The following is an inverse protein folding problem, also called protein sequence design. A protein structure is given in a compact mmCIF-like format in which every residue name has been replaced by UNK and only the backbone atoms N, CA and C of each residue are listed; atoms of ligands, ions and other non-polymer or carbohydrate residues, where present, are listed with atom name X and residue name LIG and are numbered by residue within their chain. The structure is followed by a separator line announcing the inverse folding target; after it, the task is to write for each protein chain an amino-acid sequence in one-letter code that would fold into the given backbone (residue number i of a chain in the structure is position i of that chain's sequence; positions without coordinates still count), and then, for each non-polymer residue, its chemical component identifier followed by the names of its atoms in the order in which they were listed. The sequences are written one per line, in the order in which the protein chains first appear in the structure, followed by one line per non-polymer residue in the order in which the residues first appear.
data_IF_921418488278
#
_entry.id   IF_921418488278
#
_cell.length_a   1.000
_cell.length_b   1.000
_cell.length_c   1.000
_cell.angle_alpha   90.00
_cell.angle_beta   90.00
_cell.angle_gamma   90.00
#
_symmetry.space_group_name_H-M   'P 1'
#
loop_
_entity.id
_entity.type
_entity.pdbx_description
1 polymer ?
#
# COMPACT_ATOMS: atom_id res chain seq x y z
N UNK A 1 -7.31 14.39 9.84
CA UNK A 1 -6.68 14.77 8.98
C UNK A 1 -6.28 13.06 8.27
N UNK A 2 -6.59 13.36 6.95
CA UNK A 2 -6.56 12.04 6.03
C UNK A 2 -5.20 11.62 6.33
N UNK A 3 -5.20 10.17 6.23
CA UNK A 3 -3.75 9.77 6.15
C UNK A 3 -3.40 9.40 4.42
N UNK A 4 -3.18 10.69 3.72
CA UNK A 4 -2.84 10.84 2.41
C UNK A 4 -1.68 9.89 2.13
N UNK A 5 -0.63 9.96 3.06
CA UNK A 5 0.86 9.09 3.05
C UNK A 5 0.99 7.93 4.35
N UNK A 6 1.68 6.63 3.75
CA UNK A 6 1.11 5.94 4.77
C UNK A 6 3.30 5.42 5.02
N UNK A 7 3.84 5.40 5.67
CA UNK A 7 5.35 4.96 6.14
C UNK A 7 5.13 3.19 5.59
N UNK A 8 6.43 3.51 4.65
CA UNK A 8 6.79 2.09 4.55
C UNK A 8 7.17 1.21 5.57
N UNK A 9 7.13 -0.17 5.33
CA UNK A 9 8.33 -0.87 5.90
C UNK A 9 9.74 -1.54 5.30
N UNK A 10 10.65 -0.44 6.59
CA UNK A 10 11.80 -0.91 6.16
C UNK A 10 12.57 -2.41 5.70
N UNK A 11 12.10 -2.90 7.35
CA UNK A 11 12.52 -4.24 7.41
C UNK A 11 11.87 -5.37 6.10
N UNK A 12 10.90 -5.19 5.93
CA UNK A 12 10.04 -5.84 4.89
C UNK A 12 10.82 -5.69 3.83
N UNK A 13 10.80 -4.18 3.40
CA UNK A 13 11.78 -3.65 1.89
C UNK A 13 13.33 -4.32 2.13
N UNK A 14 13.75 -5.12 3.41
CA UNK A 14 14.85 -5.72 3.84
C UNK A 14 14.82 -7.37 3.71
N UNK A 15 13.55 -7.67 3.56
CA UNK A 15 12.91 -8.95 3.54
C UNK A 15 13.36 -9.67 5.13
N UNK A 16 13.28 -9.11 5.92
CA UNK A 16 13.26 -8.93 7.57
C UNK A 16 11.50 -9.29 8.64
N UNK A 17 11.04 -8.33 8.00
CA UNK A 17 9.83 -8.50 8.22
C UNK A 17 8.87 -9.93 8.20
N UNK A 18 8.93 -10.33 9.81
CA UNK A 18 7.62 -11.77 9.62
C UNK A 18 6.81 -11.06 10.41
N UNK A 19 6.23 -9.62 11.06
CA UNK A 19 5.51 -9.48 11.73
C UNK A 19 4.01 -9.93 10.82
N UNK A 20 2.88 -10.36 11.49
CA UNK A 20 1.71 -11.07 10.58
C UNK A 20 0.90 -9.35 10.84
N UNK A 21 0.82 -8.61 11.73
CA UNK A 21 0.25 -7.23 11.49
C UNK A 21 0.99 -6.13 11.85
N UNK A 22 2.17 -5.93 10.66
CA UNK A 22 2.57 -4.71 10.63
C UNK A 22 1.82 -3.51 10.48
N UNK A 23 2.70 -2.72 11.35
CA UNK A 23 1.74 -0.79 11.51
C UNK A 23 1.89 -0.31 10.16
N UNK A 24 3.40 -0.94 9.17
CA UNK A 24 3.74 -0.24 8.21
C UNK A 24 3.34 -0.91 7.13
N UNK A 25 3.48 -0.16 5.54
CA UNK A 25 2.82 -0.61 4.84
C UNK A 25 4.35 -1.56 4.08
N UNK A 26 3.61 -3.01 3.49
CA UNK A 26 4.41 -3.89 3.16
C UNK A 26 4.39 -3.89 1.63
N UNK A 27 5.12 -3.12 0.82
CA UNK A 27 4.83 -2.35 -0.50
C UNK A 27 5.38 -3.45 -1.45
N UNK A 28 4.40 -4.18 -1.99
CA UNK A 28 5.21 -5.46 -3.05
C UNK A 28 5.33 -4.67 -4.47
N UNK A 29 4.46 -3.81 -4.83
CA UNK A 29 4.54 -3.09 -5.98
C UNK A 29 5.64 -2.00 -6.67
N UNK A 30 6.02 -2.26 -7.61
CA UNK A 30 7.50 -1.68 -7.81
C UNK A 30 7.08 -0.36 -8.41
N UNK A 31 6.05 -0.31 -9.08
CA UNK A 31 5.70 0.98 -9.94
C UNK A 31 5.20 2.18 -9.01
N UNK A 32 4.94 1.82 -7.65
CA UNK A 32 4.58 2.82 -6.45
C UNK A 32 5.35 3.82 -6.04
N UNK A 33 4.94 4.78 -6.24
CA UNK A 33 6.34 6.38 -5.65
C UNK A 33 6.45 6.05 -4.51
N UNK A 34 7.51 6.14 -3.92
CA UNK A 34 7.85 5.83 -2.58
C UNK A 34 8.58 7.19 -2.27
N UNK A 35 8.30 8.22 -1.48
CA UNK A 35 8.73 9.12 -1.21
C UNK A 35 9.39 9.25 0.39
N UNK A 36 10.18 9.77 0.65
CA UNK A 36 10.99 9.75 1.96
C UNK A 36 10.50 8.91 2.78
N UNK A 37 10.19 7.44 2.51
CA UNK A 37 10.06 6.04 2.87
C UNK A 37 8.57 5.93 3.08
N UNK A 38 7.50 6.69 2.57
CA UNK A 38 6.31 7.02 2.49
C UNK A 38 6.10 6.79 0.70
N UNK A 39 4.77 6.09 1.30
CA UNK A 39 3.76 5.91 -0.08
C UNK A 39 2.46 6.53 0.02
N UNK A 40 2.61 7.56 -0.75
CA UNK A 40 1.32 8.40 -1.22
C UNK A 40 -0.29 7.29 -1.58
N UNK A 41 -1.29 7.50 -0.73
CA UNK A 41 -2.30 6.39 -1.27
C UNK A 41 -3.15 6.99 -1.94
N UNK A 42 -3.63 6.31 -3.14
CA UNK A 42 -4.59 6.84 -4.19
C UNK A 42 -6.05 6.87 -3.75
N UNK A 43 -6.71 7.95 -3.49
CA UNK A 43 -7.37 8.88 -3.23
C UNK A 43 -8.98 7.84 -3.85
N UNK A 44 -8.33 7.83 -5.57
CA UNK A 44 -9.59 7.70 -6.12
C UNK A 44 -9.51 5.99 -6.30
N UNK A 45 -8.75 5.46 -5.77
CA UNK A 45 -8.75 3.65 -5.61
C UNK A 45 -9.68 3.70 -4.01
N UNK A 46 -9.27 4.44 -3.41
CA UNK A 46 -10.00 4.40 -1.77
C UNK A 46 -11.44 4.55 -2.57
N UNK A 47 -11.97 5.43 -3.20
CA UNK A 47 -13.13 5.67 -3.49
C UNK A 47 -13.65 4.82 -4.47
N UNK A 48 -13.15 3.61 -4.71
CA UNK A 48 -13.28 2.69 -5.82
C UNK A 48 -13.66 3.03 -7.32
N UNK A 49 -12.79 4.10 -8.17
CA UNK A 49 -12.62 4.66 -8.97
C UNK A 49 -11.23 4.81 -10.16
N UNK A 50 -10.59 3.96 -9.14
CA UNK A 50 -9.57 4.12 -9.55
C UNK A 50 -9.08 2.70 -10.07
N UNK A 51 -8.68 2.49 -11.65
CA UNK A 51 -8.43 1.02 -12.03
C UNK A 51 -7.63 1.07 -13.13
N UNK A 52 -6.44 1.66 -12.77
CA UNK A 52 -5.26 1.93 -13.30
C UNK A 52 -4.57 0.94 -12.58
N UNK A 53 -3.97 0.02 -13.83
CA UNK A 53 -3.37 -1.70 -13.91
C UNK A 53 -1.78 -1.08 -13.04
N UNK A 54 -0.99 -0.03 -13.44
CA UNK A 54 0.48 0.40 -13.03
C UNK A 54 -0.29 2.02 -11.96
N UNK A 55 -0.81 1.98 -11.05
CA UNK A 55 -1.14 3.33 -10.72
C UNK A 55 0.02 3.85 -9.15
N UNK A 56 0.57 4.99 -9.94
CA UNK A 56 1.76 5.30 -8.99
C UNK A 56 1.73 5.65 -7.49
N UNK A 57 0.09 5.75 -7.30
CA UNK A 57 -0.14 5.92 -5.52
C UNK A 57 -0.77 4.48 -5.23
N UNK A 58 -0.43 4.30 -3.95
CA UNK A 58 -0.87 3.30 -3.53
C UNK A 58 -2.38 3.11 -2.93
N UNK A 59 -2.59 1.99 -3.38
CA UNK A 59 -4.00 1.30 -3.12
C UNK A 59 -4.33 0.55 -1.80
N UNK A 60 -4.70 0.66 -0.68
CA UNK A 60 -4.95 0.17 0.03
C UNK A 60 -5.49 -1.09 0.05
N UNK A 61 -5.07 -2.28 0.79
CA UNK A 61 -5.66 -3.52 0.17
C UNK A 61 -6.76 -3.41 1.14
N UNK A 62 -7.80 -3.13 0.40
CA UNK A 62 -9.41 -3.36 1.08
C UNK A 62 -9.78 -4.80 1.05
N UNK A 63 -9.16 -5.51 2.27
CA UNK A 63 -9.05 -6.91 2.48
C UNK A 63 -10.21 -7.71 1.53
N UNK A 64 -9.46 -8.29 0.46
CA UNK A 64 -10.83 -9.02 -0.33
C UNK A 64 -10.38 -10.09 0.34
N UNK A 65 -10.75 -10.62 1.71
CA UNK A 65 -10.85 -11.77 2.40
C UNK A 65 -11.78 -12.73 2.05
N UNK A 66 -13.03 -12.24 1.03
CA UNK A 66 -14.15 -12.70 0.40
C UNK A 66 -14.11 -12.73 -1.32
N UNK A 67 -12.73 -12.73 -1.53
CA UNK A 67 -12.64 -13.41 -2.96
C UNK A 67 -12.09 -15.03 -3.18
N UNK A 68 -12.15 -15.90 -2.42
CA UNK A 68 -11.39 -16.62 -1.49
C UNK A 68 -12.41 -17.87 -1.12
N UNK A 69 -13.46 -17.73 -1.84
CA UNK A 69 -14.35 -19.02 -1.04
C UNK A 69 -14.61 -19.97 -2.63
#
# INVERSE_FOLDING_TARGET
QLLDTLPVCRDFKAGQCTRPQCKYVHLVEEYVDVSDGRVTVCRDAVKGKCARPMCKYYHLPIIPHLLTV
#
